data_IF_225328256251
#
_entry.id   IF_225328256251
#
_cell.length_a   1.000
_cell.length_b   1.000
_cell.length_c   1.000
_cell.angle_alpha   90.00
_cell.angle_beta   90.00
_cell.angle_gamma   90.00
#
_symmetry.space_group_name_H-M   'P 1'
#
loop_
_entity.id
_entity.type
_entity.pdbx_description
1 polymer ?
#
# COMPACT_ATOMS: atom_id res chain seq x y z
N UNK A 1 30.30 -61.29 35.41
CA UNK A 1 29.58 -60.13 34.76
C UNK A 1 30.05 -58.82 34.90
N UNK A 2 30.67 -58.65 34.03
CA UNK A 2 30.71 -57.58 33.03
C UNK A 2 31.12 -56.90 32.38
N UNK A 3 32.36 -57.36 31.48
CA UNK A 3 33.14 -56.15 30.48
C UNK A 3 33.05 -56.76 29.48
N UNK A 4 32.22 -56.85 28.43
CA UNK A 4 31.98 -56.98 27.09
C UNK A 4 30.98 -56.31 27.06
N UNK A 5 30.04 -55.44 27.34
CA UNK A 5 29.19 -54.27 27.36
C UNK A 5 29.94 -53.37 27.23
N UNK A 6 30.86 -52.83 27.54
CA UNK A 6 31.65 -51.51 27.73
C UNK A 6 32.32 -51.42 26.69
N UNK A 7 33.07 -52.17 25.62
CA UNK A 7 33.74 -52.55 24.98
C UNK A 7 32.70 -51.84 23.24
N UNK A 8 31.59 -52.26 23.15
CA UNK A 8 31.13 -52.56 22.13
C UNK A 8 30.52 -51.21 22.13
N UNK A 9 29.82 -50.48 23.23
CA UNK A 9 29.40 -48.87 23.28
C UNK A 9 30.56 -48.24 22.83
N UNK A 10 31.94 -48.48 22.85
CA UNK A 10 32.62 -46.99 22.93
C UNK A 10 33.38 -47.60 21.24
N UNK A 11 32.82 -48.35 20.40
CA UNK A 11 33.19 -48.91 19.14
C UNK A 11 32.39 -47.84 18.50
N UNK A 12 31.02 -48.31 18.66
CA UNK A 12 30.11 -47.76 17.95
C UNK A 12 29.69 -46.21 18.20
N UNK A 13 30.38 -45.17 19.70
CA UNK A 13 30.51 -44.46 19.25
C UNK A 13 31.52 -43.40 18.41
N UNK A 14 32.95 -44.26 18.60
CA UNK A 14 33.59 -43.61 17.53
C UNK A 14 33.28 -43.70 15.87
N UNK A 15 33.17 -45.12 15.29
CA UNK A 15 32.44 -45.01 13.94
C UNK A 15 31.25 -43.83 13.82
N UNK A 16 30.75 -43.68 14.73
CA UNK A 16 29.26 -42.41 14.41
C UNK A 16 29.63 -41.38 15.05
N UNK A 17 30.99 -41.14 15.34
CA UNK A 17 31.71 -39.84 15.49
C UNK A 17 32.46 -39.12 14.02
N UNK A 18 33.05 -40.66 13.77
CA UNK A 18 33.89 -39.91 12.85
C UNK A 18 33.24 -39.81 11.42
N UNK A 19 31.48 -40.88 10.74
CA UNK A 19 30.82 -40.63 9.92
C UNK A 19 30.20 -38.95 10.19
N UNK A 20 30.23 -38.53 11.29
CA UNK A 20 29.49 -37.47 11.70
C UNK A 20 30.74 -36.36 10.76
N UNK A 21 31.84 -36.25 11.38
CA UNK A 21 32.69 -35.58 10.98
C UNK A 21 33.05 -35.21 9.42
N UNK A 22 33.20 -36.89 8.82
CA UNK A 22 33.05 -36.88 7.30
C UNK A 22 32.29 -36.11 6.34
N UNK A 23 31.06 -36.25 6.97
CA UNK A 23 29.90 -35.88 5.98
C UNK A 23 29.82 -33.59 6.52
N UNK A 24 30.43 -33.33 7.53
CA UNK A 24 31.02 -32.44 7.95
C UNK A 24 31.98 -31.59 6.95
N UNK A 25 33.23 -32.29 6.35
CA UNK A 25 34.08 -32.15 5.66
C UNK A 25 33.58 -32.10 4.33
N UNK A 26 32.76 -33.23 3.88
CA UNK A 26 32.17 -33.27 2.20
C UNK A 26 31.30 -32.03 2.18
N UNK A 27 30.43 -31.86 3.45
CA UNK A 27 29.66 -30.39 2.89
C UNK A 27 30.61 -29.05 3.17
N UNK A 28 31.38 -28.87 3.71
CA UNK A 28 32.36 -27.59 3.81
C UNK A 28 33.07 -27.67 2.20
N UNK A 29 33.50 -28.87 1.59
CA UNK A 29 34.38 -29.23 0.11
C UNK A 29 33.22 -28.74 -0.72
N UNK A 30 32.11 -29.34 -0.71
CA UNK A 30 31.11 -28.67 -1.64
C UNK A 30 30.31 -27.49 -1.47
N UNK A 31 30.38 -26.62 -0.25
CA UNK A 31 30.19 -25.58 -0.02
C UNK A 31 31.11 -24.13 -0.53
N UNK A 32 32.54 -24.55 -0.74
CA UNK A 32 33.25 -24.00 -1.58
C UNK A 32 33.62 -24.15 -2.75
N UNK A 33 33.11 -25.42 -3.36
CA UNK A 33 33.12 -25.72 -4.53
C UNK A 33 32.17 -24.84 -5.53
N UNK A 34 31.09 -24.80 -4.61
CA UNK A 34 29.81 -24.14 -4.97
C UNK A 34 30.17 -22.17 -5.21
N UNK A 35 31.15 -22.05 -4.19
CA UNK A 35 31.51 -20.47 -3.88
C UNK A 35 32.45 -20.28 -4.52
N UNK A 36 33.34 -21.19 -5.15
CA UNK A 36 34.14 -20.79 -6.26
C UNK A 36 33.28 -20.93 -7.74
N UNK A 37 32.08 -21.44 -7.89
CA UNK A 37 31.40 -21.43 -9.08
C UNK A 37 30.62 -19.33 -9.88
N UNK A 38 30.85 -18.78 -8.17
CA UNK A 38 29.90 -17.68 -8.67
C UNK A 38 30.98 -16.52 -9.56
N UNK A 39 31.50 -17.29 -10.39
CA UNK A 39 32.12 -16.04 -11.67
C UNK A 39 31.27 -14.58 -11.32
N UNK A 40 32.39 -13.63 -11.25
CA UNK A 40 32.13 -12.62 -11.36
C UNK A 40 31.16 -11.79 -11.64
N UNK A 41 29.85 -11.45 -11.81
CA UNK A 41 28.56 -10.99 -12.67
C UNK A 41 29.24 -9.91 -13.96
N UNK A 42 29.44 -10.45 -14.94
CA UNK A 42 29.52 -9.52 -16.08
C UNK A 42 29.13 -8.09 -16.26
N UNK A 43 29.45 -7.07 -16.08
CA UNK A 43 28.65 -6.05 -16.35
C UNK A 43 27.78 -6.20 -17.37
N UNK A 44 26.68 -6.41 -17.63
CA UNK A 44 26.05 -6.09 -18.58
C UNK A 44 25.58 -5.01 -19.52
N UNK A 45 26.08 -4.89 -20.25
CA UNK A 45 24.55 -3.40 -21.01
C UNK A 45 23.25 -4.01 -21.60
N UNK A 46 22.43 -3.41 -21.11
CA UNK A 46 21.23 -3.81 -21.43
C UNK A 46 21.14 -3.52 -22.94
N UNK A 47 20.92 -2.37 -23.11
CA UNK A 47 20.43 -1.79 -24.69
C UNK A 47 21.66 -1.10 -24.94
N UNK A 48 22.86 -1.99 -25.51
CA UNK A 48 24.63 -1.44 -25.55
C UNK A 48 25.20 -2.48 -25.61
N UNK A 49 26.54 -2.02 -26.52
CA UNK A 49 27.58 -3.30 -26.72
C UNK A 49 29.06 -2.31 -25.41
N UNK A 50 29.28 -3.72 -25.00
CA UNK A 50 30.23 -3.37 -23.85
C UNK A 50 31.82 -2.83 -24.99
N UNK A 51 32.47 -1.50 -24.72
CA UNK A 51 33.37 -1.48 -25.87
C UNK A 51 34.81 -0.26 -24.60
N UNK A 52 35.99 -1.29 -24.58
CA UNK A 52 36.92 -1.17 -23.60
C UNK A 52 36.48 -1.19 -22.23
N UNK A 53 35.80 0.14 -21.61
CA UNK A 53 35.41 0.00 -19.89
C UNK A 53 33.92 0.59 -20.30
N UNK A 54 33.33 0.91 -20.78
CA UNK A 54 31.96 1.63 -21.22
C UNK A 54 31.07 1.25 -21.74
N UNK A 55 29.57 0.97 -21.26
CA UNK A 55 28.28 0.81 -22.24
C UNK A 55 28.25 1.41 -23.08
N UNK A 56 28.45 1.60 -24.49
CA UNK A 56 28.12 2.86 -25.86
C UNK A 56 26.64 1.95 -26.10
N UNK A 57 25.48 3.21 -25.67
CA UNK A 57 24.35 3.01 -25.86
C UNK A 57 23.47 3.16 -27.26
N UNK A 58 22.65 2.27 -27.47
CA UNK A 58 21.81 2.25 -28.93
C UNK A 58 20.77 3.45 -28.88
N UNK A 59 20.70 3.92 -30.09
CA UNK A 59 20.08 5.42 -30.17
C UNK A 59 18.59 5.50 -29.31
N UNK A 60 18.61 6.77 -28.51
CA UNK A 60 17.11 6.33 -27.61
C UNK A 60 17.66 5.88 -26.33
N UNK A 61 18.66 5.37 -26.15
CA UNK A 61 18.62 5.23 -24.64
C UNK A 61 20.40 5.54 -23.77
N UNK A 62 20.52 5.73 -22.50
CA UNK A 62 20.77 6.22 -21.40
C UNK A 62 21.19 5.83 -20.27
N UNK A 63 22.47 6.33 -19.60
CA UNK A 63 22.46 5.42 -18.32
C UNK A 63 23.82 4.64 -18.20
N UNK A 64 24.66 4.64 -17.18
CA UNK A 64 26.06 3.41 -16.83
C UNK A 64 25.53 2.44 -17.53
N UNK A 65 24.41 1.56 -17.86
CA UNK A 65 24.49 0.59 -18.18
C UNK A 65 23.40 0.26 -19.08
N UNK A 66 22.92 1.83 -20.19
CA UNK A 66 22.24 1.80 -20.83
C UNK A 66 20.61 1.23 -20.62
N UNK A 67 20.37 1.50 -19.53
CA UNK A 67 19.33 0.40 -18.68
C UNK A 67 17.50 1.59 -18.76
N UNK A 68 18.09 3.32 -19.23
CA UNK A 68 16.75 4.06 -19.22
C UNK A 68 16.68 4.61 -20.52
N UNK A 69 15.48 4.68 -21.33
CA UNK A 69 14.89 4.52 -22.16
C UNK A 69 14.91 6.21 -22.23
N UNK A 70 15.23 6.90 -23.08
CA UNK A 70 14.78 8.87 -23.70
C UNK A 70 13.44 8.98 -24.29
N UNK A 71 13.08 9.49 -23.34
CA UNK A 71 11.34 9.96 -23.52
C UNK A 71 11.07 11.39 -24.76
N UNK A 72 11.94 11.57 -25.51
CA UNK A 72 11.54 12.81 -26.07
C UNK A 72 10.42 13.51 -26.81
N UNK A 73 9.99 14.57 -26.98
CA UNK A 73 8.74 14.77 -27.86
C UNK A 73 8.77 14.70 -29.15
N UNK A 74 9.90 14.79 -29.89
CA UNK A 74 9.97 14.73 -30.85
C UNK A 74 11.48 14.22 -31.33
N UNK A 75 12.01 13.90 -32.55
CA UNK A 75 12.91 13.61 -33.32
C UNK A 75 14.35 14.48 -33.05
N UNK A 76 13.96 15.45 -32.55
CA UNK A 76 14.82 16.96 -32.82
C UNK A 76 15.98 16.93 -31.62
N UNK A 77 17.33 16.97 -31.43
CA UNK A 77 18.43 16.79 -30.81
C UNK A 77 18.97 17.75 -30.77
N UNK A 78 19.72 18.25 -29.11
CA UNK A 78 20.34 19.41 -29.01
C UNK A 78 21.76 19.24 -29.94
N UNK A 79 22.81 20.10 -29.99
CA UNK A 79 24.36 19.85 -30.46
C UNK A 79 24.90 18.44 -29.46
N UNK A 80 24.44 18.68 -28.31
CA UNK A 80 25.26 17.02 -27.65
C UNK A 80 24.34 16.33 -27.14
N UNK A 81 23.02 16.25 -28.37
CA UNK A 81 22.95 14.33 -28.32
C UNK A 81 21.40 14.79 -27.47
N UNK A 82 20.96 15.65 -26.49
CA UNK A 82 20.21 16.32 -25.43
C UNK A 82 18.68 16.07 -25.85
N UNK A 83 17.76 15.59 -25.19
CA UNK A 83 16.33 16.05 -25.98
C UNK A 83 15.89 17.40 -26.11
N UNK A 84 15.10 17.93 -26.81
CA UNK A 84 15.03 19.75 -26.60
C UNK A 84 13.83 19.49 -26.50
N UNK A 85 12.93 18.78 -26.02
CA UNK A 85 11.42 18.94 -24.91
C UNK A 85 11.23 17.56 -24.66
N UNK A 86 10.96 17.43 -23.71
CA UNK A 86 10.52 15.94 -23.06
C UNK A 86 8.79 15.47 -23.27
N UNK A 87 8.27 14.16 -23.66
CA UNK A 87 7.34 13.72 -23.31
C UNK A 87 6.42 14.35 -22.16
N UNK A 88 5.33 13.99 -21.67
CA UNK A 88 4.53 14.54 -20.92
C UNK A 88 5.29 13.44 -19.85
N UNK A 89 5.09 13.90 -18.34
CA UNK A 89 5.47 13.25 -17.36
C UNK A 89 6.85 12.46 -17.29
N UNK A 90 7.54 13.18 -18.20
CA UNK A 90 9.58 13.02 -17.89
C UNK A 90 10.21 14.32 -18.41
N UNK A 91 10.87 14.21 -17.23
CA UNK A 91 12.15 14.84 -16.96
C UNK A 91 13.46 14.73 -17.52
N UNK A 92 14.01 15.39 -16.67
CA UNK A 92 15.83 15.66 -17.23
C UNK A 92 16.17 15.79 -18.79
N UNK A 93 17.82 16.15 -19.18
CA UNK A 93 18.21 16.71 -19.77
C UNK A 93 18.38 15.59 -21.62
N UNK A 94 17.64 14.28 -20.71
CA UNK A 94 17.68 13.49 -21.56
C UNK A 94 16.42 13.03 -21.88
N UNK A 95 15.39 13.52 -21.13
CA UNK A 95 13.58 12.85 -20.87
C UNK A 95 14.02 11.38 -20.30
N UNK A 96 15.11 11.14 -19.65
CA UNK A 96 15.06 9.22 -18.89
C UNK A 96 14.58 9.30 -17.53
N UNK A 97 14.13 10.54 -16.48
CA UNK A 97 13.82 10.50 -15.62
C UNK A 97 12.04 10.15 -15.47
N UNK A 98 11.72 9.61 -15.23
CA UNK A 98 9.68 9.27 -15.21
C UNK A 98 9.30 10.44 -13.61
N UNK A 99 8.40 11.37 -14.10
CA UNK A 99 7.63 12.14 -13.15
C UNK A 99 6.69 11.94 -13.10
N UNK A 100 6.39 11.48 -11.82
CA UNK A 100 5.20 10.72 -11.14
C UNK A 100 3.78 11.77 -10.53
N UNK A 101 2.41 12.05 -10.97
CA UNK A 101 1.49 13.08 -10.09
C UNK A 101 1.71 12.60 -8.49
N UNK A 102 2.32 13.56 -8.60
CA UNK A 102 3.08 14.16 -6.54
C UNK A 102 2.09 13.89 -5.72
N UNK A 103 0.52 13.67 -5.87
CA UNK A 103 -0.18 13.58 -4.74
C UNK A 103 -0.74 11.67 -4.86
N UNK A 104 -0.15 11.17 -5.79
CA UNK A 104 -0.74 9.63 -5.57
C UNK A 104 0.07 8.68 -5.83
N UNK A 105 1.45 9.52 -6.05
CA UNK A 105 2.69 8.38 -6.69
C UNK A 105 4.13 9.16 -6.37
N UNK A 106 4.99 8.04 -6.18
CA UNK A 106 6.61 8.43 -6.13
C UNK A 106 6.79 7.84 -7.09
N UNK A 107 8.27 8.29 -7.63
CA UNK A 107 8.66 7.73 -8.70
C UNK A 107 9.79 6.99 -7.86
N UNK A 108 9.71 5.18 -8.13
CA UNK A 108 11.09 4.60 -7.92
C UNK A 108 12.59 5.06 -7.74
N UNK A 109 13.50 4.05 -7.59
CA UNK A 109 14.84 4.62 -7.01
C UNK A 109 15.59 4.50 -8.12
N UNK A 110 15.20 3.74 -9.55
CA UNK A 110 15.77 3.83 -10.78
C UNK A 110 15.10 4.91 -11.33
N UNK A 111 14.28 5.36 -11.40
CA UNK A 111 13.21 6.91 -11.80
C UNK A 111 12.89 6.65 -13.35
N UNK A 112 12.28 4.90 -13.46
CA UNK A 112 11.85 4.57 -14.30
C UNK A 112 10.59 3.89 -14.41
N UNK A 113 9.94 3.85 -13.39
CA UNK A 113 8.64 3.72 -13.05
C UNK A 113 7.82 4.08 -11.98
N UNK A 114 6.54 4.64 -11.78
CA UNK A 114 5.74 5.64 -10.42
C UNK A 114 5.11 4.32 -9.57
N UNK A 115 5.26 4.54 -8.61
CA UNK A 115 4.65 3.51 -7.70
C UNK A 115 3.42 4.29 -6.80
N UNK A 116 2.37 3.75 -7.44
CA UNK A 116 1.67 4.93 -7.34
C UNK A 116 0.48 4.52 -5.53
N UNK A 117 0.11 5.02 -4.82
CA UNK A 117 -0.60 5.17 -3.89
C UNK A 117 -2.28 5.85 -3.83
N UNK A 118 -2.79 4.70 -2.97
CA UNK A 118 -4.06 5.20 -2.77
C UNK A 118 -4.78 4.38 -3.86
N UNK A 119 -5.79 5.09 -4.66
CA UNK A 119 -6.94 4.40 -5.47
C UNK A 119 -6.13 4.45 -6.70
N UNK A 120 -5.18 5.58 -7.12
CA UNK A 120 -5.11 5.72 -8.46
C UNK A 120 -4.03 4.62 -9.09
N UNK A 121 -4.27 4.63 -10.16
CA UNK A 121 -3.82 3.68 -11.76
C UNK A 121 -3.21 3.98 -12.51
N UNK A 122 -2.35 3.16 -13.66
CA UNK A 122 -1.81 3.97 -14.95
C UNK A 122 -0.29 3.83 -14.93
N UNK A 123 0.44 4.19 -15.69
CA UNK A 123 1.86 4.09 -15.76
C UNK A 123 2.45 5.45 -14.54
N UNK A 124 1.66 6.51 -15.02
CA UNK A 124 2.19 7.72 -13.91
C UNK A 124 1.21 8.20 -12.85
N UNK A 125 0.21 7.30 -12.82
CA UNK A 125 -0.81 7.11 -11.24
C UNK A 125 -1.15 8.70 -12.07
N UNK A 126 -2.23 8.52 -12.92
CA UNK A 126 -2.92 9.84 -13.71
C UNK A 126 -4.46 9.07 -13.64
N UNK A 127 -4.58 7.90 -13.65
CA UNK A 127 -6.37 7.51 -13.59
C UNK A 127 -6.45 7.28 -12.40
N UNK A 128 -7.71 7.79 -12.26
CA UNK A 128 -8.73 7.60 -11.00
C UNK A 128 -10.04 7.38 -11.61
N UNK A 129 -10.34 6.05 -11.16
CA UNK A 129 -11.90 5.48 -11.46
C UNK A 129 -12.86 6.10 -10.04
N UNK A 130 -14.15 5.66 -10.49
CA UNK A 130 -15.09 6.40 -8.95
C UNK A 130 -15.03 5.09 -8.47
N UNK A 131 -14.85 4.02 -9.38
CA UNK A 131 -15.19 2.22 -8.58
C UNK A 131 -13.84 2.01 -7.79
N UNK A 132 -12.55 2.31 -8.27
CA UNK A 132 -11.69 2.51 -7.32
C UNK A 132 -11.82 2.80 -6.33
N UNK A 133 -12.02 4.10 -6.10
CA UNK A 133 -11.75 5.61 -4.97
C UNK A 133 -13.04 4.61 -4.04
N UNK A 134 -14.09 3.86 -4.50
CA UNK A 134 -14.77 3.08 -3.49
C UNK A 134 -14.47 1.86 -2.76
N UNK A 135 -13.66 1.30 -3.78
CA UNK A 135 -13.11 -0.03 -3.40
C UNK A 135 -12.24 0.36 -2.26
N UNK A 136 -11.24 0.90 -2.53
CA UNK A 136 -10.56 1.44 -1.37
C UNK A 136 -10.61 2.21 -0.16
N UNK A 137 -11.62 2.83 0.04
CA UNK A 137 -12.22 3.71 1.14
C UNK A 137 -12.98 2.76 1.56
N UNK A 138 -13.61 1.44 0.83
CA UNK A 138 -14.49 0.71 1.26
C UNK A 138 -13.63 -0.26 2.47
N UNK A 139 -12.34 -0.80 1.49
CA UNK A 139 -11.71 -1.80 2.11
C UNK A 139 -10.89 -1.11 3.16
N UNK A 140 -10.24 0.12 3.33
CA UNK A 140 -9.99 0.42 4.39
C UNK A 140 -11.14 1.08 5.47
N UNK A 141 -12.39 1.68 4.88
CA UNK A 141 -13.49 1.27 6.31
C UNK A 141 -13.51 -0.37 7.23
N UNK A 142 -13.33 -1.07 5.91
CA UNK A 142 -13.48 -2.68 6.56
C UNK A 142 -11.89 -3.06 7.85
N UNK A 143 -11.14 -2.27 6.91
CA UNK A 143 -9.68 -2.78 8.18
C UNK A 143 -10.31 -1.65 9.46
N UNK A 144 -11.11 -1.19 9.56
CA UNK A 144 -11.14 0.22 10.28
C UNK A 144 -12.13 -0.93 11.66
N UNK A 145 -12.68 -1.86 11.29
CA UNK A 145 -13.44 -2.87 12.13
C UNK A 145 -14.61 -1.94 12.77
N UNK A 146 -15.18 -2.75 14.34
CA UNK A 146 -16.20 -2.18 14.48
C UNK A 146 -15.81 -0.50 15.15
N UNK A 147 -14.63 0.39 15.29
CA UNK A 147 -14.44 1.01 15.56
C UNK A 147 -15.47 2.52 14.66
N UNK A 148 -15.63 2.35 13.72
CA UNK A 148 -16.57 3.15 13.02
C UNK A 148 -17.80 3.28 13.25
N UNK A 149 -18.31 2.32 13.47
CA UNK A 149 -19.91 1.92 14.52
C UNK A 149 -19.86 2.32 15.78
N UNK A 150 -19.16 2.82 16.21
CA UNK A 150 -18.69 3.17 17.80
C UNK A 150 -19.15 4.73 17.82
N UNK A 151 -18.37 5.35 16.85
CA UNK A 151 -18.54 6.76 16.18
C UNK A 151 -20.02 7.20 15.62
N UNK A 152 -20.42 6.78 15.16
CA UNK A 152 -22.11 6.55 14.77
C UNK A 152 -23.12 6.31 15.96
N UNK A 153 -22.51 5.52 17.13
CA UNK A 153 -23.81 5.16 18.17
C UNK A 153 -23.91 6.52 18.66
N UNK A 154 -22.97 7.71 19.01
CA UNK A 154 -23.26 8.97 19.67
C UNK A 154 -24.00 9.69 19.30
N UNK A 155 -23.89 9.75 17.72
CA UNK A 155 -24.58 10.66 17.14
C UNK A 155 -25.79 10.13 16.87
N UNK A 156 -26.33 9.12 17.13
CA UNK A 156 -27.28 8.74 16.83
C UNK A 156 -28.58 8.94 17.88
N UNK A 157 -27.91 8.70 19.21
CA UNK A 157 -28.05 8.85 20.55
C UNK A 157 -28.24 10.36 20.77
N UNK A 158 -27.48 11.70 20.44
CA UNK A 158 -27.77 12.62 20.32
C UNK A 158 -28.93 12.98 19.34
N UNK A 159 -29.60 12.46 18.17
CA UNK A 159 -30.34 12.66 17.43
C UNK A 159 -31.82 12.06 18.07
N UNK A 160 -31.84 11.20 18.55
CA UNK A 160 -32.61 10.23 19.15
C UNK A 160 -33.64 11.36 21.00
N UNK A 161 -32.80 11.69 21.39
CA UNK A 161 -32.32 13.03 22.66
C UNK A 161 -32.93 13.84 22.07
N UNK A 162 -32.33 14.97 21.34
CA UNK A 162 -32.74 16.25 20.38
C UNK A 162 -34.56 16.24 20.37
N UNK A 163 -34.74 15.14 19.68
CA UNK A 163 -35.75 15.09 18.85
C UNK A 163 -37.03 14.25 19.92
N UNK A 164 -36.87 13.61 21.40
CA UNK A 164 -37.57 13.31 22.56
C UNK A 164 -37.69 15.00 22.94
N UNK A 165 -36.81 15.74 23.50
CA UNK A 165 -36.88 17.04 23.69
C UNK A 165 -37.42 18.17 23.29
N UNK A 166 -37.47 17.99 21.52
CA UNK A 166 -38.10 18.69 20.90
C UNK A 166 -39.53 18.55 20.92
N UNK A 167 -40.18 17.12 20.78
CA UNK A 167 -41.65 16.81 21.21
C UNK A 167 -41.95 17.50 22.48
N UNK A 168 -41.20 17.09 23.24
CA UNK A 168 -41.96 17.24 24.94
C UNK A 168 -42.01 19.12 25.17
N UNK A 169 -41.57 19.82 23.68
CA UNK A 169 -41.05 20.71 24.05
C UNK A 169 -42.51 22.18 23.10
N UNK A 170 -42.57 21.21 22.08
CA UNK A 170 -43.73 21.52 21.60
C UNK A 170 -44.95 21.20 22.47
N UNK A 171 -45.47 19.96 22.75
CA UNK A 171 -46.53 19.81 23.72
C UNK A 171 -46.46 20.51 24.79
N UNK A 172 -45.82 20.89 25.44
CA UNK A 172 -46.14 22.18 26.40
C UNK A 172 -46.60 23.30 26.03
N UNK A 173 -45.91 23.80 24.83
CA UNK A 173 -46.40 25.15 23.69
C UNK A 173 -47.89 25.09 24.01
N UNK A 174 -48.36 23.52 23.11
CA UNK A 174 -49.21 23.27 22.60
C UNK A 174 -50.28 23.45 24.25
N UNK A 175 -50.21 22.68 25.02
CA UNK A 175 -50.92 22.88 25.99
C UNK A 175 -51.21 24.46 26.95
N UNK A 176 -49.68 24.95 26.85
CA UNK A 176 -50.33 26.67 27.40
C UNK A 176 -51.02 27.18 26.16
N UNK A 177 -50.81 27.19 25.19
CA UNK A 177 -51.65 27.68 24.25
C UNK A 177 -53.42 27.21 24.46
N UNK A 178 -53.45 25.95 25.11
CA UNK A 178 -54.81 25.76 24.86
C UNK A 178 -55.76 26.55 26.41
N UNK A 179 -54.64 26.10 27.45
CA UNK A 179 -54.62 26.54 29.06
C UNK A 179 -55.33 28.61 28.79
N UNK A 180 -54.18 29.04 27.94
CA UNK A 180 -54.78 29.96 27.89
C UNK A 180 -55.96 30.58 27.01
N UNK A 181 -56.17 29.91 26.53
CA UNK A 181 -58.18 30.28 25.39
C UNK A 181 -59.01 29.49 26.46
N UNK A 182 -59.01 28.59 27.74
CA UNK A 182 -59.96 28.17 28.83
C UNK A 182 -59.61 28.36 29.82
N UNK A 183 -60.25 29.29 30.27
CA UNK A 183 -60.27 28.98 32.10
C UNK A 183 -60.67 27.75 32.65
N UNK A 184 -60.40 26.56 32.16
CA UNK A 184 -60.70 25.09 32.87
C UNK A 184 -59.50 24.15 32.64
N UNK A 185 -59.03 23.53 33.68
CA UNK A 185 -57.78 22.80 33.93
C UNK A 185 -57.86 21.40 32.74
N UNK A 186 -57.40 21.53 32.05
CA UNK A 186 -56.45 20.33 30.45
C UNK A 186 -55.95 19.11 31.62
N UNK A 187 -56.13 18.28 32.02
CA UNK A 187 -55.33 17.16 32.00
C UNK A 187 -54.61 16.56 31.11
N UNK A 188 -53.42 16.85 31.39
CA UNK A 188 -51.55 16.48 30.45
C UNK A 188 -51.55 15.13 29.48
N UNK A 189 -52.30 13.94 30.10
CA UNK A 189 -52.07 12.47 29.65
C UNK A 189 -53.25 12.31 28.61
N UNK A 190 -54.59 13.42 28.56
CA UNK A 190 -55.43 12.96 27.34
C UNK A 190 -55.23 13.53 26.17
N UNK A 191 -53.85 14.65 26.74
CA UNK A 191 -53.66 15.48 25.40
C UNK A 191 -52.77 14.32 24.85
N UNK A 192 -51.72 13.62 25.62
CA UNK A 192 -50.73 13.08 24.83
C UNK A 192 -51.24 11.79 24.08
N UNK A 193 -52.64 11.46 24.84
CA UNK A 193 -52.86 10.23 23.97
C UNK A 193 -53.90 10.57 22.89
N UNK A 194 -54.22 11.64 22.51
CA UNK A 194 -54.99 12.34 21.56
C UNK A 194 -53.93 12.76 20.12
N UNK A 195 -52.58 13.29 21.11
CA UNK A 195 -51.26 13.89 19.72
C UNK A 195 -50.18 12.28 19.13
N UNK A 196 -50.95 11.72 19.88
CA UNK A 196 -49.90 9.85 19.31
C UNK A 196 -51.24 9.04 18.98
N UNK A 197 -52.69 9.78 18.30
CA UNK A 197 -53.56 8.62 17.80
C UNK A 197 -54.04 9.52 16.43
N UNK A 198 -53.19 9.99 15.73
CA UNK A 198 -52.94 10.69 14.31
C UNK A 198 -52.10 9.65 13.76
N UNK A 199 -53.00 9.15 12.50
CA UNK A 199 -52.82 7.81 11.80
C UNK A 199 -51.22 7.22 11.92
#
# INVERSE_FOLDING_TARGET
MDERGHRASKLGNIAVVQKSQMYRILAFVLFVSIANVVGNPKVRCVHGVWSVDNCVCKENYVGHRCQRKMHCSSFMRNSDGSCVACEKYWEGPNCDSITCISEFGTPTKDLLMCQCTGPAKGDHCELLDTDDIYLHYNQKMEKWGPIGALAIIPMVACLVLCNRKAKHRHVARVERALEDQRDVEVDSKVLEELLHKKH
#
